data_IF_107079945023
#
_entry.id   IF_107079945023
#
_cell.length_a   1.000
_cell.length_b   1.000
_cell.length_c   1.000
_cell.angle_alpha   90.00
_cell.angle_beta   90.00
_cell.angle_gamma   90.00
#
_symmetry.space_group_name_H-M   'P 1'
#
loop_
_entity.id
_entity.type
_entity.pdbx_description
1 polymer ?
#
# COMPACT_ATOMS: atom_id res chain seq x y z
N UNK A 1 -6.10 22.21 -3.07
CA UNK A 1 -5.22 21.25 -2.80
C UNK A 1 -6.09 21.05 -1.06
N UNK A 2 -5.57 19.72 -0.52
CA UNK A 2 -5.64 19.55 0.96
C UNK A 2 -4.43 19.41 1.41
N UNK A 3 -4.29 20.38 2.15
CA UNK A 3 -2.45 20.72 2.31
C UNK A 3 -2.54 19.88 4.03
N UNK A 4 -1.52 19.31 4.61
CA UNK A 4 -1.21 18.71 6.00
C UNK A 4 -0.87 19.65 6.87
N UNK A 5 -1.67 19.54 7.85
CA UNK A 5 -1.51 21.19 8.90
C UNK A 5 -0.30 20.94 9.46
N UNK A 6 0.48 22.00 9.91
CA UNK A 6 2.08 21.71 10.04
C UNK A 6 1.57 22.18 11.67
N UNK A 7 1.14 21.90 12.57
CA UNK A 7 0.22 21.77 13.59
C UNK A 7 0.42 20.23 14.32
N UNK A 8 -0.21 19.20 12.91
CA UNK A 8 0.16 17.83 12.84
C UNK A 8 1.25 17.12 12.86
N UNK A 9 2.57 18.00 12.85
CA UNK A 9 4.07 17.29 12.24
C UNK A 9 4.77 18.01 13.76
N UNK A 10 5.49 17.02 14.65
CA UNK A 10 5.96 17.22 15.59
C UNK A 10 7.39 17.95 15.54
N UNK A 11 8.11 18.64 16.46
CA UNK A 11 9.14 20.24 16.19
C UNK A 11 10.40 19.48 15.40
N UNK A 12 10.45 17.93 15.42
CA UNK A 12 11.81 17.26 14.95
C UNK A 12 11.56 17.33 13.52
N UNK A 13 9.90 17.01 13.12
CA UNK A 13 9.83 16.63 11.81
C UNK A 13 9.40 15.36 11.39
N UNK A 14 9.71 14.54 12.42
CA UNK A 14 10.08 12.95 12.55
C UNK A 14 8.77 12.26 12.02
N UNK A 15 7.58 12.58 13.16
CA UNK A 15 6.56 11.99 13.48
C UNK A 15 5.39 13.32 13.03
N UNK A 16 4.21 12.62 13.69
CA UNK A 16 2.90 13.46 14.26
C UNK A 16 2.51 13.42 15.20
N UNK A 17 1.37 14.45 15.68
CA UNK A 17 1.29 15.12 16.79
C UNK A 17 0.09 13.76 17.33
N UNK A 18 -0.38 13.95 18.56
CA UNK A 18 -1.18 13.01 19.44
C UNK A 18 -2.63 13.54 18.84
N UNK A 19 -2.42 14.83 18.64
CA UNK A 19 -4.23 15.41 17.98
C UNK A 19 -3.97 14.82 16.57
N UNK A 20 -3.30 14.88 15.83
CA UNK A 20 -3.57 13.73 14.39
C UNK A 20 -3.83 12.53 14.64
N UNK A 21 -3.17 11.50 15.96
CA UNK A 21 -3.59 10.78 15.69
C UNK A 21 -5.25 10.06 16.52
N UNK A 22 -5.37 11.23 17.54
CA UNK A 22 -7.35 11.18 17.85
C UNK A 22 -7.70 11.86 16.36
N UNK A 23 -7.75 12.95 15.98
CA UNK A 23 -8.30 12.68 14.58
C UNK A 23 -8.44 11.69 13.79
N UNK A 24 -7.34 11.02 13.01
CA UNK A 24 -6.92 9.53 12.41
C UNK A 24 -7.64 8.22 12.41
N UNK A 25 -7.80 7.98 14.05
CA UNK A 25 -8.08 6.84 14.43
C UNK A 25 -9.50 6.33 13.86
N UNK A 26 -10.31 7.43 14.00
CA UNK A 26 -11.85 7.31 13.78
C UNK A 26 -12.22 6.91 12.11
N UNK A 27 -10.93 7.38 11.59
CA UNK A 27 -11.44 7.59 10.11
C UNK A 27 -10.79 6.06 9.40
N UNK A 28 -9.64 5.43 9.96
CA UNK A 28 -9.49 4.34 9.51
C UNK A 28 -10.04 3.29 10.47
N UNK A 29 -10.59 3.50 11.70
CA UNK A 29 -11.24 2.44 12.45
C UNK A 29 -11.08 1.56 12.73
N UNK A 30 -11.29 0.73 13.63
CA UNK A 30 -10.67 -1.17 14.31
C UNK A 30 -11.82 -1.95 14.65
N UNK A 31 -11.33 -3.12 14.27
CA UNK A 31 -10.55 -3.78 13.63
C UNK A 31 -10.24 -3.57 12.33
N UNK A 32 -8.95 -3.44 11.62
CA UNK A 32 -8.76 -3.08 10.06
C UNK A 32 -9.37 -4.29 9.20
N UNK A 33 -9.49 -3.52 8.49
CA UNK A 33 -10.22 -4.22 7.14
C UNK A 33 -9.61 -5.40 6.62
N UNK A 34 -10.13 -6.64 6.85
CA UNK A 34 -9.62 -8.24 6.20
C UNK A 34 -9.42 -8.38 4.90
N UNK A 35 -8.34 -7.74 4.29
CA UNK A 35 -8.53 -7.81 2.69
C UNK A 35 -9.02 -9.26 2.29
N UNK A 36 -9.43 -8.93 1.14
CA UNK A 36 -9.47 -10.51 -0.12
C UNK A 36 -8.20 -11.03 -0.29
N UNK A 37 -8.55 -11.77 0.25
CA UNK A 37 -7.22 -13.25 -0.27
C UNK A 37 -7.48 -14.09 -1.52
N UNK A 38 -7.18 -13.88 -2.81
CA UNK A 38 -7.44 -14.46 -3.87
C UNK A 38 -6.22 -15.77 -3.52
N UNK A 39 -7.38 -17.01 -4.36
CA UNK A 39 -6.54 -18.23 -4.54
C UNK A 39 -5.52 -18.20 -5.73
N UNK A 40 -4.60 -18.78 -5.46
CA UNK A 40 -3.67 -18.92 -6.94
C UNK A 40 -3.87 -20.16 -7.75
N UNK A 41 -5.07 -19.65 -8.43
CA UNK A 41 -5.86 -20.57 -9.28
C UNK A 41 -5.25 -20.05 -11.36
N UNK A 42 -4.18 -20.51 -11.55
CA UNK A 42 -3.86 -20.20 -12.58
C UNK A 42 -4.14 -20.83 -13.63
N UNK A 43 -3.98 -20.56 -14.95
CA UNK A 43 -4.89 -20.84 -16.35
C UNK A 43 -3.53 -21.47 -16.96
N UNK A 44 -3.80 -22.86 -17.49
CA UNK A 44 -2.20 -23.68 -18.22
C UNK A 44 -1.72 -22.53 -19.11
N UNK A 45 -0.43 -23.25 -19.46
CA UNK A 45 0.12 -21.53 -19.69
C UNK A 45 0.35 -22.79 -21.45
N UNK A 46 -0.20 -21.75 -22.71
CA UNK A 46 -0.33 -21.68 -23.89
C UNK A 46 0.70 -21.87 -24.57
N UNK A 47 1.76 -20.87 -24.22
CA UNK A 47 2.83 -20.59 -25.39
C UNK A 47 3.92 -20.93 -24.74
N UNK A 48 4.80 -21.49 -25.27
CA UNK A 48 6.17 -21.62 -24.88
C UNK A 48 7.00 -20.36 -23.97
N UNK A 49 7.95 -21.11 -23.84
CA UNK A 49 8.98 -20.69 -22.67
C UNK A 49 9.27 -19.50 -23.17
N UNK A 50 9.45 -17.94 -22.66
CA UNK A 50 9.62 -16.71 -23.04
C UNK A 50 11.30 -17.22 -23.88
N UNK A 51 12.04 -17.24 -24.64
CA UNK A 51 13.49 -17.00 -24.91
C UNK A 51 13.74 -15.36 -25.21
N UNK A 52 14.52 -14.62 -24.39
CA UNK A 52 15.22 -13.02 -25.09
C UNK A 52 15.66 -13.77 -26.78
N UNK A 53 15.39 -12.37 -27.10
CA UNK A 53 15.85 -12.86 -29.03
C UNK A 53 17.45 -13.18 -28.78
N UNK A 54 18.30 -12.24 -27.79
CA UNK A 54 19.92 -12.49 -28.14
C UNK A 54 19.96 -14.57 -27.68
N UNK A 55 19.26 -15.39 -27.03
CA UNK A 55 19.73 -16.55 -26.61
C UNK A 55 18.45 -17.74 -27.79
N UNK A 56 18.01 -16.71 -28.82
CA UNK A 56 17.59 -17.81 -30.04
C UNK A 56 18.63 -17.89 -30.85
N UNK A 57 18.88 -19.49 -30.82
CA UNK A 57 20.15 -20.22 -31.39
C UNK A 57 19.75 -19.83 -32.68
#
# INVERSE_FOLDING_TARGET
>A
EREFPQEWITPDRMDVTDEFIEWALPLIGSPLPRFAKFKDIYVPKKCAEYIPVEDRK
#
